data_IF_652180479593
#
_entry.id   IF_652180479593
#
_cell.length_a   1.000
_cell.length_b   1.000
_cell.length_c   1.000
_cell.angle_alpha   90.00
_cell.angle_beta   90.00
_cell.angle_gamma   90.00
#
_symmetry.space_group_name_H-M   'P 1'
#
loop_
_entity.id
_entity.type
_entity.pdbx_description
1 polymer ?
#
# COMPACT_ATOMS: atom_id res chain seq x y z
N UNK A 1 -28.91 19.07 0.91
CA UNK A 1 -27.63 19.54 1.40
C UNK A 1 -27.40 18.60 2.82
N UNK A 2 -27.97 19.07 4.23
CA UNK A 2 -27.52 18.74 5.27
C UNK A 2 -27.65 17.09 5.50
N UNK A 3 -28.77 16.64 5.16
CA UNK A 3 -28.83 14.72 5.10
C UNK A 3 -27.56 14.19 4.34
N UNK A 4 -26.59 14.90 3.20
CA UNK A 4 -25.70 14.49 2.82
C UNK A 4 -24.39 14.12 2.95
N UNK A 5 -24.27 15.78 3.71
CA UNK A 5 -23.30 15.59 4.81
C UNK A 5 -23.41 15.03 6.01
N UNK A 6 -24.34 14.36 6.23
CA UNK A 6 -24.50 13.62 7.60
C UNK A 6 -23.85 12.68 7.25
N UNK A 7 -24.47 12.01 5.64
CA UNK A 7 -23.96 10.39 5.18
C UNK A 7 -22.55 10.34 4.74
N UNK A 8 -21.82 11.28 4.26
CA UNK A 8 -20.64 11.18 4.20
C UNK A 8 -19.54 11.15 5.53
N UNK A 9 -20.14 12.10 6.34
CA UNK A 9 -19.55 12.08 7.73
C UNK A 9 -20.03 10.55 8.58
N UNK A 10 -21.17 10.23 8.03
CA UNK A 10 -21.45 8.68 8.61
C UNK A 10 -19.82 7.71 8.25
N UNK A 11 -19.84 7.74 6.62
CA UNK A 11 -19.13 6.80 6.06
C UNK A 11 -17.65 7.14 6.52
N UNK A 12 -16.79 8.04 6.75
CA UNK A 12 -15.72 8.24 7.19
C UNK A 12 -15.33 7.67 8.52
N UNK A 13 -16.95 7.95 9.33
CA UNK A 13 -16.20 7.59 10.88
C UNK A 13 -16.82 6.16 11.20
N UNK A 14 -17.48 5.29 10.08
CA UNK A 14 -17.55 4.42 9.73
C UNK A 14 -16.19 3.63 9.59
N UNK A 15 -15.81 3.87 8.81
CA UNK A 15 -13.76 3.67 8.12
C UNK A 15 -13.28 3.47 9.19
N UNK A 16 -13.41 4.84 9.69
CA UNK A 16 -12.23 4.88 11.20
C UNK A 16 -12.39 4.18 12.06
N UNK A 17 -13.82 3.38 12.20
CA UNK A 17 -14.44 2.36 13.10
C UNK A 17 -13.54 1.06 12.36
N UNK A 18 -13.93 0.82 11.42
CA UNK A 18 -13.11 -0.88 11.01
C UNK A 18 -12.02 -0.53 11.03
N UNK A 19 -11.29 0.36 10.40
CA UNK A 19 -9.41 0.64 11.16
C UNK A 19 -8.95 0.49 12.07
N UNK A 20 -9.86 1.01 13.51
CA UNK A 20 -9.48 0.43 14.26
C UNK A 20 -9.54 -0.57 15.13
N UNK A 21 -10.77 -1.21 14.24
CA UNK A 21 -10.66 -2.61 15.07
C UNK A 21 -9.63 -3.36 14.28
N UNK A 22 -9.76 -3.51 13.21
CA UNK A 22 -8.62 -3.74 12.04
C UNK A 22 -6.99 -3.70 13.06
N UNK A 23 -6.82 -2.36 13.28
CA UNK A 23 -5.42 -2.29 14.01
C UNK A 23 -5.90 -2.88 15.70
N UNK A 24 -6.50 -3.43 16.59
CA UNK A 24 -7.15 -4.60 17.40
C UNK A 24 -6.38 -5.76 16.84
N UNK A 25 -7.41 -5.94 15.88
CA UNK A 25 -7.15 -7.78 15.74
C UNK A 25 -5.88 -8.14 15.27
N UNK A 26 -5.34 -6.63 14.74
CA UNK A 26 -3.68 -7.01 13.89
C UNK A 26 -2.66 -7.36 15.59
N UNK A 27 -3.07 -6.44 16.51
CA UNK A 27 -1.97 -6.74 17.82
C UNK A 27 -2.48 -7.89 18.33
N UNK A 28 -3.40 -8.16 17.78
CA UNK A 28 -3.95 -9.85 18.99
C UNK A 28 -3.68 -10.66 18.28
N UNK A 29 -2.62 -10.77 16.66
CA UNK A 29 -2.07 -11.29 15.80
C UNK A 29 -3.26 -12.44 15.46
N UNK A 30 -4.56 -11.61 15.31
CA UNK A 30 -5.67 -12.24 14.36
C UNK A 30 -5.51 -11.32 12.96
N UNK A 31 -4.53 -12.07 12.16
CA UNK A 31 -4.11 -11.38 10.65
C UNK A 31 -5.63 -11.30 9.38
N UNK A 32 -6.36 -12.72 9.76
CA UNK A 32 -7.86 -12.79 8.92
C UNK A 32 -8.31 -11.54 9.29
N UNK A 33 -8.65 -12.16 10.62
CA UNK A 33 -9.85 -10.93 11.10
C UNK A 33 -9.35 -8.95 10.43
N UNK A 34 -8.21 -8.74 11.03
CA UNK A 34 -7.37 -8.04 10.44
C UNK A 34 -8.09 -7.52 8.81
N UNK A 35 -8.02 -7.86 7.84
CA UNK A 35 -7.68 -7.94 6.52
C UNK A 35 -9.32 -8.10 6.23
N UNK A 36 -10.03 -8.44 6.80
CA UNK A 36 -11.39 -8.39 6.52
C UNK A 36 -11.66 -6.91 7.23
N UNK A 37 -11.52 -6.48 8.02
CA UNK A 37 -11.73 -5.18 8.44
C UNK A 37 -10.99 -4.16 7.63
N UNK A 38 -9.91 -3.70 7.42
CA UNK A 38 -9.46 -2.89 6.83
C UNK A 38 -10.19 -3.10 5.09
N UNK A 39 -10.49 -4.36 4.46
CA UNK A 39 -11.18 -4.15 3.82
C UNK A 39 -12.86 -3.79 3.83
N UNK A 40 -13.06 -3.92 4.88
CA UNK A 40 -14.86 -3.31 5.07
C UNK A 40 -14.58 -1.45 5.27
N UNK A 41 -13.29 -1.14 5.80
CA UNK A 41 -13.14 0.11 5.64
C UNK A 41 -12.66 0.95 4.53
N UNK A 42 -11.87 0.35 3.71
CA UNK A 42 -11.84 0.56 1.90
C UNK A 42 -12.96 0.47 0.98
N UNK A 43 -14.35 -0.57 1.67
CA UNK A 43 -15.28 -0.46 0.52
C UNK A 43 -16.16 1.16 1.02
N UNK A 44 -16.28 1.18 2.57
CA UNK A 44 -17.01 2.74 3.03
C UNK A 44 -16.33 3.67 2.31
N UNK A 45 -15.15 3.88 2.35
CA UNK A 45 -14.07 4.96 0.99
C UNK A 45 -14.65 4.81 0.35
N UNK A 46 -14.70 3.62 -0.76
CA UNK A 46 -15.21 3.57 -1.87
C UNK A 46 -16.47 3.72 -2.49
N UNK A 47 -17.22 3.75 -1.35
CA UNK A 47 -18.38 4.25 -1.36
C UNK A 47 -18.83 5.79 -1.73
N UNK A 48 -17.22 6.50 -1.14
CA UNK A 48 -17.82 8.08 -1.14
C UNK A 48 -16.79 8.84 -2.56
N UNK A 49 -16.20 7.76 -3.05
CA UNK A 49 -15.45 8.07 -4.62
C UNK A 49 -16.37 8.46 -5.83
N UNK A 50 -16.71 9.59 -5.90
CA UNK A 50 -17.62 10.20 -6.89
C UNK A 50 -17.18 9.49 -8.41
N UNK A 51 -15.89 9.11 -8.95
CA UNK A 51 -15.34 8.29 -9.99
C UNK A 51 -15.96 7.53 -10.35
N UNK A 52 -16.04 6.60 -9.48
CA UNK A 52 -16.46 5.17 -9.42
C UNK A 52 -18.15 5.18 -9.34
N UNK A 53 -19.26 6.63 -8.96
CA UNK A 53 -20.67 6.64 -9.24
C UNK A 53 -20.95 7.10 -10.02
N UNK A 54 -19.74 7.19 -11.45
CA UNK A 54 -19.99 7.90 -12.56
C UNK A 54 -21.49 7.62 -12.88
N UNK A 55 -22.41 8.95 -13.12
CA UNK A 55 -23.84 8.70 -13.62
C UNK A 55 -24.05 8.07 -14.70
N UNK A 56 -24.27 7.46 -15.05
CA UNK A 56 -25.53 7.11 -16.36
C UNK A 56 -26.23 8.56 -16.43
N UNK A 57 -25.73 9.35 -17.56
CA UNK A 57 -26.24 10.04 -17.84
C UNK A 57 -27.66 10.19 -17.68
N UNK A 58 -28.58 11.33 -16.83
CA UNK A 58 -29.65 10.78 -16.50
C UNK A 58 -30.16 10.07 -15.58
N UNK A 59 -29.79 9.41 -14.35
CA UNK A 59 -30.14 8.13 -13.65
C UNK A 59 -28.98 8.62 -12.44
N UNK A 60 -28.56 9.65 -11.60
CA UNK A 60 -28.20 9.60 -10.38
C UNK A 60 -28.11 11.05 -9.76
N UNK A 61 -28.28 11.30 -8.22
CA UNK A 61 -27.82 12.36 -7.79
C UNK A 61 -26.60 12.93 -8.41
N UNK A 62 -26.01 14.10 -8.15
CA UNK A 62 -25.48 14.64 -8.73
C UNK A 62 -23.99 14.59 -7.71
N UNK A 63 -22.90 14.29 -8.72
CA UNK A 63 -21.79 13.70 -7.89
C UNK A 63 -21.46 14.85 -6.31
N UNK A 64 -21.13 14.05 -5.44
CA UNK A 64 -21.26 14.61 -4.25
C UNK A 64 -19.54 15.05 -4.27
N UNK A 65 -19.35 16.46 -4.69
CA UNK A 65 -18.34 17.20 -4.02
C UNK A 65 -17.58 16.87 -2.91
N UNK A 66 -16.92 15.92 -2.33
CA UNK A 66 -16.40 15.96 -0.97
C UNK A 66 -15.94 17.64 -0.66
N UNK A 67 -16.16 18.20 0.72
CA UNK A 67 -15.16 19.13 0.72
C UNK A 67 -13.55 18.77 0.85
N UNK A 68 -12.74 19.46 0.70
CA UNK A 68 -11.35 19.38 0.65
C UNK A 68 -10.86 18.73 1.80
N UNK A 69 -11.53 19.38 3.09
CA UNK A 69 -11.33 18.62 4.20
C UNK A 69 -11.75 17.29 4.70
N UNK A 70 -12.62 16.93 3.60
CA UNK A 70 -13.00 15.83 3.92
C UNK A 70 -12.51 14.60 2.95
N UNK A 71 -11.77 15.45 2.00
CA UNK A 71 -11.18 14.74 0.96
C UNK A 71 -9.81 14.21 1.56
N UNK A 72 -9.18 15.19 2.43
CA UNK A 72 -7.80 14.73 3.12
C UNK A 72 -8.04 13.75 3.95
N UNK A 73 -9.07 13.97 4.93
CA UNK A 73 -9.25 12.72 6.06
C UNK A 73 -9.65 11.47 5.29
N UNK A 74 -10.12 11.26 3.62
CA UNK A 74 -10.70 10.09 3.37
C UNK A 74 -9.02 9.45 2.50
N UNK A 75 -8.68 10.30 2.01
CA UNK A 75 -7.30 9.81 1.43
C UNK A 75 -6.49 9.04 2.20
N UNK A 76 -6.49 9.92 3.73
CA UNK A 76 -5.07 10.01 4.93
C UNK A 76 -5.84 8.40 5.17
N UNK A 77 -7.67 7.69 5.59
CA UNK A 77 -8.00 6.84 6.02
C UNK A 77 -7.39 5.66 5.20
N UNK A 78 -7.68 5.96 3.79
CA UNK A 78 -7.56 4.84 2.73
C UNK A 78 -5.92 4.30 2.84
N UNK A 79 -5.07 5.91 2.77
CA UNK A 79 -3.50 5.24 2.67
C UNK A 79 -3.44 4.69 3.91
N UNK A 80 -3.58 4.52 5.03
CA UNK A 80 -3.46 4.12 6.41
C UNK A 80 -4.17 2.28 6.36
N UNK A 81 -5.57 2.12 5.80
CA UNK A 81 -5.78 1.17 5.48
C UNK A 81 -5.31 0.31 4.98
N UNK A 82 -4.58 1.03 3.38
CA UNK A 82 -3.81 0.04 2.41
C UNK A 82 -2.14 -0.09 3.03
N UNK A 83 -2.12 0.43 4.08
CA UNK A 83 -0.84 0.20 4.78
C UNK A 83 -0.42 -0.82 5.68
N UNK A 84 -1.61 -1.00 6.45
CA UNK A 84 -1.70 -1.70 7.33
C UNK A 84 -2.36 -3.02 6.53
N UNK A 85 -3.20 -3.22 5.47
CA UNK A 85 -3.28 -4.30 4.91
C UNK A 85 -1.94 -5.13 4.24
N UNK A 86 -1.19 -4.50 3.16
CA UNK A 86 0.01 -4.56 2.84
C UNK A 86 0.85 -5.57 4.25
N UNK A 87 1.05 -4.60 5.57
CA UNK A 87 1.56 -5.30 6.69
C UNK A 87 1.01 -6.72 7.04
N UNK A 88 -0.29 -6.65 6.44
CA UNK A 88 -1.10 -8.27 6.71
C UNK A 88 -0.44 -9.52 6.51
N UNK A 89 -0.61 -8.81 4.61
CA UNK A 89 -0.49 -9.64 3.90
C UNK A 89 1.11 -10.24 3.15
N UNK A 90 1.95 -9.55 4.10
CA UNK A 90 3.20 -9.60 4.37
C UNK A 90 3.88 -10.56 5.58
N UNK A 91 2.67 -10.58 6.16
CA UNK A 91 2.61 -11.93 7.46
C UNK A 91 2.23 -13.21 7.32
N UNK A 92 1.03 -13.18 6.29
CA UNK A 92 0.44 -14.46 5.75
C UNK A 92 1.06 -15.38 5.52
N UNK A 93 0.92 -16.67 5.44
CA UNK A 93 1.60 -17.72 5.20
C UNK A 93 0.36 -18.91 4.22
N UNK A 94 1.63 -18.70 3.19
CA UNK A 94 2.30 -17.79 2.43
C UNK A 94 1.96 -16.50 2.50
N UNK A 95 3.02 -15.35 2.12
CA UNK A 95 3.20 -13.87 1.93
C UNK A 95 2.65 -14.09 0.58
N UNK A 96 1.54 -12.99 0.19
CA UNK A 96 0.96 -12.57 -0.86
C UNK A 96 1.62 -11.04 -1.31
N UNK A 97 3.10 -11.41 -1.86
CA UNK A 97 4.23 -10.19 -2.54
C UNK A 97 2.81 -9.32 -3.80
N UNK A 98 2.66 -10.12 -4.60
CA UNK A 98 2.17 -8.97 -5.91
C UNK A 98 0.92 -7.52 -4.85
N UNK A 99 -0.12 -8.74 -4.20
CA UNK A 99 -0.80 -7.77 -3.07
C UNK A 99 -0.22 -7.07 -2.46
N UNK A 100 0.61 -7.10 -1.54
CA UNK A 100 1.90 -6.19 -1.02
C UNK A 100 2.18 -5.02 -1.95
N UNK A 101 2.86 -5.60 -2.83
CA UNK A 101 3.42 -4.41 -3.33
C UNK A 101 2.24 -3.26 -4.18
N UNK A 102 1.25 -4.10 -4.63
CA UNK A 102 -0.11 -3.18 -4.93
C UNK A 102 -0.79 -2.39 -3.93
N UNK A 103 -0.47 -2.59 -3.04
CA UNK A 103 -1.23 -1.82 -2.04
C UNK A 103 -0.19 -0.82 -0.97
N UNK A 104 0.74 -1.45 -1.25
CA UNK A 104 2.40 -0.11 -0.88
C UNK A 104 2.05 0.85 -1.99
N UNK A 105 1.92 0.53 -3.44
CA UNK A 105 2.22 1.52 -4.14
C UNK A 105 0.58 2.29 -3.92
N UNK A 106 -0.69 1.88 -3.60
CA UNK A 106 -1.88 2.73 -3.04
C UNK A 106 -1.50 3.70 -1.94
N UNK A 107 -1.05 3.54 -1.42
CA UNK A 107 -0.41 3.90 0.10
C UNK A 107 1.07 5.19 -0.54
N UNK A 108 1.90 5.06 -1.37
CA UNK A 108 2.33 5.75 -1.85
C UNK A 108 1.70 6.93 -3.35
N UNK A 109 1.42 6.15 -3.57
CA UNK A 109 0.17 7.30 -4.39
C UNK A 109 -0.67 8.80 -3.65
N UNK A 110 -0.46 8.81 -2.41
CA UNK A 110 -1.27 9.24 -1.23
C UNK A 110 0.03 10.02 -0.52
N UNK A 111 0.79 8.91 -0.22
CA UNK A 111 1.77 9.55 0.92
C UNK A 111 3.05 9.06 0.28
N UNK A 112 3.70 9.68 -0.44
CA UNK A 112 5.02 9.49 -1.28
C UNK A 112 6.53 8.93 -0.33
N UNK A 113 6.43 9.53 0.82
CA UNK A 113 7.34 9.76 1.37
C UNK A 113 6.98 8.57 2.72
N UNK A 114 6.14 7.77 2.45
CA UNK A 114 6.02 6.97 3.76
C UNK A 114 6.77 5.74 4.10
N UNK A 115 7.22 6.09 4.79
CA UNK A 115 8.34 4.59 4.84
C UNK A 115 8.05 3.43 5.21
N UNK A 116 7.28 3.13 6.00
CA UNK A 116 6.31 2.22 6.35
C UNK A 116 6.25 1.37 4.33
N UNK A 117 5.30 2.28 3.77
CA UNK A 117 5.11 1.77 2.27
C UNK A 117 5.99 1.83 1.68
N UNK A 118 7.36 2.21 1.51
CA UNK A 118 8.49 2.07 0.57
C UNK A 118 8.86 1.40 1.11
N UNK A 119 9.36 0.57 2.26
CA UNK A 119 10.15 -0.57 2.88
C UNK A 119 8.98 -1.84 2.67
N UNK A 120 7.79 -2.22 2.57
CA UNK A 120 6.94 -3.08 2.23
C UNK A 120 7.20 -2.91 0.50
N UNK A 121 6.42 -2.67 0.28
CA UNK A 121 7.17 -2.23 -1.71
C UNK A 121 8.30 -2.98 -2.31
N UNK A 122 9.60 -2.68 -1.79
CA UNK A 122 10.93 -2.93 -1.46
C UNK A 122 10.67 -4.15 -1.31
N UNK A 123 10.29 -4.41 0.22
CA UNK A 123 10.33 -6.32 0.14
C UNK A 123 9.38 -6.77 -0.29
N UNK A 124 8.65 -6.67 -1.43
CA UNK A 124 7.59 -7.03 -2.24
C UNK A 124 8.37 -7.35 -3.43
N UNK A 125 9.28 -6.01 -4.08
CA UNK A 125 9.44 -6.46 -5.72
C UNK A 125 10.64 -7.15 -5.25
N UNK A 126 11.51 -7.30 -4.17
CA UNK A 126 13.16 -8.14 -4.07
C UNK A 126 12.25 -9.72 -3.70
N UNK A 127 11.32 -10.10 -3.56
CA UNK A 127 10.51 -11.11 -3.43
C UNK A 127 10.06 -11.79 -4.69
N UNK A 128 9.83 -10.90 -5.73
CA UNK A 128 9.19 -10.78 -7.20
C UNK A 128 10.29 -10.49 -8.32
N UNK A 129 11.35 -10.96 -7.47
CA UNK A 129 12.84 -10.71 -8.44
C UNK A 129 12.42 -9.38 -8.68
N UNK A 130 12.12 -8.34 -9.02
CA UNK A 130 12.63 -7.26 -9.39
C UNK A 130 13.16 -6.40 -8.65
N UNK A 131 14.70 -6.96 -8.72
CA UNK A 131 15.53 -6.14 -7.82
C UNK A 131 16.33 -4.66 -8.13
N UNK A 132 16.32 -4.35 -8.93
CA UNK A 132 16.13 -2.68 -9.45
C UNK A 132 15.13 -2.10 -8.75
N UNK A 133 13.48 -2.30 -8.90
CA UNK A 133 12.76 -1.60 -8.11
C UNK A 133 12.71 -1.85 -6.71
N UNK A 134 12.96 -2.97 -6.01
CA UNK A 134 13.27 -3.34 -4.87
C UNK A 134 14.34 -2.37 -4.37
N UNK A 135 15.27 -2.22 -4.90
CA UNK A 135 16.90 -1.29 -4.68
C UNK A 135 16.25 0.38 -4.19
N UNK A 136 15.48 0.89 -5.42
CA UNK A 136 14.79 1.91 -5.48
C UNK A 136 14.11 2.87 -4.48
N UNK A 137 13.20 1.56 -3.84
CA UNK A 137 12.14 2.01 -2.88
C UNK A 137 12.93 1.38 -1.26
N UNK A 138 14.27 0.88 -1.21
CA UNK A 138 14.27 0.77 -0.39
C UNK A 138 15.76 1.62 0.15
N UNK A 139 16.07 2.31 -1.15
CA UNK A 139 17.52 2.92 -0.70
C UNK A 139 16.48 4.28 -0.47
N UNK A 140 15.30 4.61 -0.75
CA UNK A 140 14.59 5.54 -0.69
C UNK A 140 13.98 5.33 1.08
N UNK A 141 13.48 4.53 1.39
CA UNK A 141 13.31 4.43 2.74
C UNK A 141 14.41 4.43 3.78
N UNK A 142 16.01 4.39 3.27
CA UNK A 142 16.90 3.94 4.12
C UNK A 142 17.29 5.29 4.26
N UNK A 143 17.05 6.86 3.12
CA UNK A 143 17.70 7.88 3.32
C UNK A 143 16.77 8.50 4.29
N UNK A 144 15.56 8.08 4.59
CA UNK A 144 14.68 8.55 5.64
C UNK A 144 14.90 8.43 6.86
N UNK A 145 15.62 6.66 7.12
CA UNK A 145 15.67 5.58 8.50
C UNK A 145 16.75 5.17 7.91
N UNK A 146 18.08 5.64 8.07
CA UNK A 146 19.19 4.68 7.48
C UNK A 146 19.64 3.97 9.08
N UNK A 147 18.91 3.75 10.34
CA UNK A 147 19.58 3.05 11.15
C UNK A 147 18.64 1.86 11.03
N UNK A 148 17.38 1.81 10.67
CA UNK A 148 16.53 0.74 10.78
C UNK A 148 17.14 -0.57 10.11
N UNK A 149 17.51 -1.78 10.91
CA UNK A 149 18.35 -2.79 10.51
C UNK A 149 17.16 -3.29 9.31
N UNK A 150 16.01 -3.26 9.70
CA UNK A 150 15.05 -4.19 8.92
C UNK A 150 15.82 -3.81 7.10
N UNK A 151 15.70 -1.99 6.93
CA UNK A 151 15.61 -1.68 5.68
C UNK A 151 17.54 -2.12 5.08
N UNK A 152 18.41 -1.93 6.15
CA UNK A 152 19.71 -2.05 5.39
C UNK A 152 19.74 -3.62 5.14
N UNK A 153 19.21 -4.73 5.77
CA UNK A 153 19.10 -5.71 5.50
C UNK A 153 18.88 -6.22 3.97
N UNK A 154 17.28 -5.98 3.79
CA UNK A 154 16.83 -5.66 2.58
C UNK A 154 17.44 -5.27 1.57
N UNK A 155 18.29 -3.64 1.77
CA UNK A 155 18.57 -3.00 0.90
C UNK A 155 20.00 -3.76 0.38
N UNK A 156 20.81 -4.54 1.36
CA UNK A 156 21.85 -5.39 0.52
C UNK A 156 21.73 -6.26 -0.13
N UNK A 157 20.64 -7.54 0.12
CA UNK A 157 20.19 -8.10 -0.64
C UNK A 157 19.98 -7.89 -2.01
N UNK A 158 19.47 -6.84 -2.04
CA UNK A 158 18.51 -6.37 -3.34
C UNK A 158 20.18 -5.74 -4.14
N UNK A 159 21.06 -5.23 -3.52
CA UNK A 159 22.58 -4.75 -4.30
C UNK A 159 22.81 -5.83 -4.51
N UNK A 160 23.16 -6.94 -3.43
CA UNK A 160 24.18 -8.63 -4.58
C UNK A 160 23.48 -8.86 -5.33
N UNK A 161 21.98 -9.33 -5.04
CA UNK A 161 21.49 -9.25 -6.18
C UNK A 161 21.21 -9.22 -7.83
N UNK A 162 21.42 -7.87 -7.45
CA UNK A 162 21.82 -6.83 -8.67
C UNK A 162 22.84 -7.20 -9.15
N UNK A 163 24.31 -7.28 -8.75
CA UNK A 163 25.30 -7.25 -9.01
C UNK A 163 26.01 -9.07 -9.33
N UNK A 164 25.46 -9.93 -8.58
CA UNK A 164 24.95 -11.37 -8.71
C UNK A 164 24.89 -11.46 -10.63
N UNK A 165 23.75 -10.98 -10.78
CA UNK A 165 23.04 -10.79 -12.24
C UNK A 165 23.80 -10.09 -13.45
N UNK A 166 24.31 -9.05 -12.77
CA UNK A 166 25.38 -8.41 -13.97
C UNK A 166 26.38 -9.55 -14.03
N UNK A 167 26.98 -9.82 -13.16
CA UNK A 167 28.29 -10.74 -13.51
C UNK A 167 27.84 -11.92 -14.65
N UNK A 168 26.52 -12.63 -13.73
CA UNK A 168 26.02 -13.84 -14.84
C UNK A 168 25.98 -13.39 -16.30
N UNK A 169 25.09 -11.84 -16.59
CA UNK A 169 25.35 -11.18 -17.93
C UNK A 169 26.33 -11.54 -18.59
N UNK A 170 27.59 -10.84 -17.83
CA UNK A 170 29.12 -10.46 -18.18
C UNK A 170 29.68 -12.02 -18.70
N UNK A 171 29.28 -13.29 -18.08
CA UNK A 171 29.82 -14.20 -18.30
C UNK A 171 29.56 -15.01 -19.88
N UNK A 172 27.87 -14.97 -19.89
CA UNK A 172 26.85 -15.60 -20.95
C UNK A 172 27.35 -14.98 -22.20
N UNK A 173 27.87 -12.97 -22.37
CA UNK A 173 27.98 -12.62 -23.28
C UNK A 173 29.14 -13.14 -23.92
N UNK A 174 30.45 -13.40 -23.09
CA UNK A 174 31.69 -13.61 -23.19
C UNK A 174 31.72 -14.63 -24.17
N UNK A 175 31.25 -15.70 -23.60
CA UNK A 175 31.24 -17.06 -24.36
C UNK A 175 30.28 -16.87 -26.02
N UNK A 176 29.90 -15.87 -26.24
CA UNK A 176 29.42 -15.91 -27.14
C UNK A 176 29.87 -15.17 -28.69
N UNK A 177 31.31 -14.44 -28.45
CA UNK A 177 31.73 -13.86 -29.45
C UNK A 177 32.66 -14.80 -29.36
N UNK A 178 33.63 -16.29 -28.67
CA UNK A 178 34.24 -17.01 -29.48
C UNK A 178 33.82 -18.21 -30.44
#
# INVERSE_FOLDING_TARGET
>A
MAKQAEVIEQRLSQASLFKSQGNVCYSEHRIRDAVKLYHHALLQLRSLDPHLLSPLPGLGPSSSELTPQQLEVQEKLQADCYNNLAACLLQSQPPKYERVYECSLQTLKIQPHNVKALYRAGVSSYHLNDYTTAYGYLSEAASQQPKDPCIRHYLQLAESAIDAFRVMERQRYQGMFD
#
